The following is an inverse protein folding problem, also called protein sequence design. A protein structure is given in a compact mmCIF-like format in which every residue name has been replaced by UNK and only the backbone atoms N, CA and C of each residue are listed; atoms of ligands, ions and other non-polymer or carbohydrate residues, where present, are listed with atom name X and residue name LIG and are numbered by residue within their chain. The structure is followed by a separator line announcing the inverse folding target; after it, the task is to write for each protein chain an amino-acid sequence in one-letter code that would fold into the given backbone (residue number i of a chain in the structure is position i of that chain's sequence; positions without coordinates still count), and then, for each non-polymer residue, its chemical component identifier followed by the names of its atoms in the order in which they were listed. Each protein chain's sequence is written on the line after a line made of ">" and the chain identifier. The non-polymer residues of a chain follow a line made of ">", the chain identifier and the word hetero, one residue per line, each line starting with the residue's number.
data_IF_878053223698
#
_entry.id   IF_878053223698
#
_cell.length_a   1.000
_cell.length_b   1.000
_cell.length_c   1.000
_cell.angle_alpha   90.00
_cell.angle_beta   90.00
_cell.angle_gamma   90.00
#
_symmetry.space_group_name_H-M   'P 1'
#
loop_
_entity.id
_entity.type
_entity.pdbx_description
1 polymer ?
#
# COMPACT_ATOMS: atom_id res chain seq x y z
N UNK A 1 -31.51 -51.64 -29.16
CA UNK A 1 -31.46 -50.28 -29.65
C UNK A 1 -32.17 -49.66 -28.09
N UNK A 2 -31.04 -49.37 -27.47
CA UNK A 2 -31.34 -49.08 -25.87
C UNK A 2 -31.71 -47.56 -25.97
N UNK A 3 -32.97 -47.74 -24.76
CA UNK A 3 -33.76 -46.48 -24.81
C UNK A 3 -32.68 -44.92 -24.46
N UNK A 4 -32.49 -44.38 -25.22
CA UNK A 4 -31.28 -43.39 -25.29
C UNK A 4 -32.21 -41.91 -25.80
N UNK A 5 -33.60 -42.45 -26.22
CA UNK A 5 -34.78 -41.38 -26.91
C UNK A 5 -35.54 -40.39 -25.72
N UNK A 6 -34.76 -40.79 -24.58
CA UNK A 6 -35.86 -40.07 -23.56
C UNK A 6 -35.05 -38.83 -22.29
N UNK A 7 -33.74 -38.43 -23.05
CA UNK A 7 -33.11 -37.69 -22.41
C UNK A 7 -33.69 -35.98 -23.24
N UNK A 8 -34.32 -35.62 -22.27
CA UNK A 8 -34.98 -34.35 -22.67
C UNK A 8 -33.72 -33.28 -23.12
N UNK A 9 -33.62 -33.52 -23.78
CA UNK A 9 -31.78 -32.04 -23.93
C UNK A 9 -32.82 -30.71 -24.55
N UNK A 10 -34.13 -30.39 -24.09
CA UNK A 10 -34.91 -29.30 -24.39
C UNK A 10 -33.86 -28.51 -23.66
N UNK A 11 -33.91 -28.82 -22.23
CA UNK A 11 -33.22 -27.95 -21.28
C UNK A 11 -31.26 -27.53 -21.52
N UNK A 12 -30.83 -28.11 -22.32
CA UNK A 12 -29.72 -27.98 -22.52
C UNK A 12 -29.41 -26.74 -23.51
N UNK A 13 -30.46 -27.26 -24.83
CA UNK A 13 -30.60 -25.79 -25.75
C UNK A 13 -30.96 -24.88 -25.50
N UNK A 14 -31.21 -24.08 -24.55
CA UNK A 14 -31.60 -23.40 -23.79
C UNK A 14 -30.09 -22.68 -22.87
N UNK A 15 -29.44 -23.26 -23.09
CA UNK A 15 -27.97 -22.86 -22.21
C UNK A 15 -27.17 -22.32 -23.06
N UNK A 16 -26.79 -20.79 -22.70
CA UNK A 16 -25.56 -20.37 -23.75
C UNK A 16 -24.76 -20.67 -23.72
N UNK A 17 -23.74 -21.39 -22.59
CA UNK A 17 -22.90 -22.44 -22.76
C UNK A 17 -22.70 -23.38 -23.95
N UNK A 18 -21.46 -23.84 -24.86
CA UNK A 18 -21.97 -24.24 -25.84
C UNK A 18 -21.26 -25.62 -25.04
N UNK A 19 -22.08 -26.76 -25.81
CA UNK A 19 -22.34 -28.17 -25.18
C UNK A 19 -22.29 -29.06 -25.97
N UNK A 20 -21.38 -30.05 -26.24
CA UNK A 20 -21.85 -31.62 -26.58
C UNK A 20 -21.16 -32.65 -25.91
N UNK A 21 -21.85 -33.66 -26.47
CA UNK A 21 -22.27 -35.08 -26.16
C UNK A 21 -21.80 -36.00 -26.68
N UNK A 22 -20.57 -36.61 -26.13
CA UNK A 22 -19.89 -37.89 -27.20
C UNK A 22 -20.74 -39.22 -26.29
N UNK A 23 -20.49 -40.22 -27.50
CA UNK A 23 -20.43 -41.99 -26.87
C UNK A 23 -19.16 -42.19 -26.31
N UNK A 24 -19.45 -43.17 -26.01
CA UNK A 24 -18.34 -44.23 -25.72
C UNK A 24 -16.96 -44.83 -26.70
N UNK A 25 -17.35 -44.04 -28.02
CA UNK A 25 -16.54 -44.46 -29.15
C UNK A 25 -16.22 -43.04 -29.17
N UNK A 26 -15.93 -42.04 -28.81
CA UNK A 26 -15.80 -40.78 -29.15
C UNK A 26 -16.44 -40.12 -29.98
N UNK A 27 -17.89 -40.48 -30.81
CA UNK A 27 -18.77 -40.00 -31.72
C UNK A 27 -19.99 -39.35 -31.27
N UNK A 28 -19.56 -37.68 -31.82
CA UNK A 28 -20.96 -36.69 -31.17
C UNK A 28 -22.28 -37.03 -31.35
N UNK A 29 -22.79 -37.43 -30.38
CA UNK A 29 -24.50 -37.72 -30.68
C UNK A 29 -25.20 -36.51 -30.51
N UNK A 30 -24.51 -35.40 -29.77
CA UNK A 30 -25.46 -34.25 -29.44
C UNK A 30 -24.40 -33.02 -29.41
N UNK A 31 -25.19 -31.64 -30.25
CA UNK A 31 -24.60 -30.53 -29.61
C UNK A 31 -25.77 -29.54 -29.40
N UNK A 32 -25.92 -28.58 -28.47
CA UNK A 32 -27.12 -27.60 -28.52
C UNK A 32 -26.93 -26.21 -29.43
N UNK A 33 -27.90 -25.70 -29.45
CA UNK A 33 -28.32 -24.35 -30.28
C UNK A 33 -26.93 -23.73 -30.30
N UNK A 34 -26.85 -23.23 -28.87
CA UNK A 34 -25.32 -22.37 -28.81
C UNK A 34 -24.23 -23.18 -29.86
N UNK A 35 -23.70 -24.11 -29.82
CA UNK A 35 -22.59 -25.04 -29.90
C UNK A 35 -22.94 -25.02 -31.54
N UNK A 36 -24.14 -25.49 -32.28
CA UNK A 36 -24.41 -24.95 -33.31
C UNK A 36 -24.34 -23.67 -33.81
N UNK A 37 -24.67 -22.84 -33.55
CA UNK A 37 -24.46 -21.49 -33.79
C UNK A 37 -22.72 -21.00 -34.51
N UNK A 38 -22.49 -21.39 -32.91
CA UNK A 38 -20.64 -20.80 -32.69
C UNK A 38 -20.02 -21.72 -34.02
N UNK A 39 -20.65 -22.72 -34.20
CA UNK A 39 -20.39 -23.81 -35.34
C UNK A 39 -19.91 -23.24 -37.31
N UNK A 40 -21.57 -22.53 -37.07
CA UNK A 40 -21.71 -22.05 -38.57
C UNK A 40 -20.69 -20.45 -38.37
N UNK A 41 -20.94 -19.96 -37.68
CA UNK A 41 -20.65 -18.62 -37.62
C UNK A 41 -18.73 -18.75 -38.17
N UNK A 42 -17.99 -19.33 -37.36
CA UNK A 42 -17.14 -19.46 -38.22
C UNK A 42 -16.77 -19.91 -39.18
N UNK A 43 -16.77 -19.12 -40.27
CA UNK A 43 -16.97 -19.71 -41.93
C UNK A 43 -16.15 -20.84 -42.68
N UNK A 44 -16.30 -21.91 -42.87
CA UNK A 44 -16.10 -22.86 -43.33
C UNK A 44 -14.69 -23.73 -43.00
N UNK A 45 -14.37 -23.06 -41.84
CA UNK A 45 -12.82 -24.01 -41.16
C UNK A 45 -12.95 -25.11 -40.18
N UNK A 46 -14.50 -25.51 -39.97
CA UNK A 46 -14.59 -26.59 -38.60
C UNK A 46 -15.01 -27.79 -39.84
N UNK A 47 -13.76 -28.51 -40.34
CA UNK A 47 -14.13 -30.22 -40.10
C UNK A 47 -14.74 -31.05 -39.35
N UNK A 48 -16.13 -31.17 -38.87
CA UNK A 48 -16.26 -31.77 -37.80
C UNK A 48 -16.21 -33.49 -37.62
N UNK A 49 -15.40 -33.49 -39.50
CA UNK A 49 -15.05 -34.72 -39.59
C UNK A 49 -14.53 -35.24 -40.59
N UNK A 50 -12.98 -35.11 -40.78
CA UNK A 50 -11.93 -35.72 -41.51
C UNK A 50 -11.12 -36.62 -40.78
N UNK A 51 -10.80 -37.62 -41.54
CA UNK A 51 -9.91 -38.26 -40.93
C UNK A 51 -8.14 -38.41 -41.46
N UNK A 52 -7.91 -37.37 -42.76
CA UNK A 52 -6.71 -37.06 -43.44
C UNK A 52 -5.85 -35.80 -42.93
N UNK A 53 -4.69 -36.09 -42.40
CA UNK A 53 -3.63 -35.52 -41.92
C UNK A 53 -3.05 -35.25 -43.32
N UNK A 54 -3.53 -33.75 -43.69
CA UNK A 54 -2.53 -32.68 -43.84
C UNK A 54 -2.89 -31.49 -44.19
N UNK A 55 -2.38 -30.61 -42.88
CA UNK A 55 -2.39 -29.00 -43.29
C UNK A 55 -1.96 -28.46 -41.55
N UNK A 56 -1.00 -27.66 -41.59
CA UNK A 56 -0.50 -26.83 -40.73
C UNK A 56 -1.23 -26.22 -39.54
N UNK A 57 -2.64 -25.36 -40.65
CA UNK A 57 -3.18 -24.17 -39.70
C UNK A 57 -4.49 -25.68 -38.80
N UNK A 58 -5.06 -26.56 -39.05
CA UNK A 58 -5.61 -27.36 -38.79
C UNK A 58 -5.77 -27.23 -36.99
N UNK A 59 -4.38 -27.09 -36.80
CA UNK A 59 -3.89 -27.52 -34.87
C UNK A 59 -5.27 -26.77 -34.02
N UNK A 60 -6.26 -26.24 -34.52
CA UNK A 60 -6.84 -25.23 -33.44
C UNK A 60 -8.12 -26.46 -33.09
N UNK A 61 -8.87 -26.93 -34.59
CA UNK A 61 -9.17 -28.12 -33.92
C UNK A 61 -9.09 -29.23 -33.53
N UNK A 62 -8.02 -29.89 -34.32
CA UNK A 62 -7.66 -30.86 -33.50
C UNK A 62 -7.67 -31.29 -32.04
N UNK A 63 -7.14 -30.14 -31.13
CA UNK A 63 -7.51 -29.87 -29.51
C UNK A 63 -8.89 -30.01 -29.69
N UNK A 64 -9.84 -29.40 -30.32
CA UNK A 64 -11.43 -29.85 -29.73
C UNK A 64 -11.38 -31.32 -29.92
N UNK A 65 -10.87 -31.86 -30.83
CA UNK A 65 -10.93 -33.48 -31.30
C UNK A 65 -10.42 -34.47 -29.99
N UNK A 66 -9.53 -33.87 -29.45
CA UNK A 66 -8.71 -34.84 -28.70
C UNK A 66 -8.99 -34.83 -26.86
N UNK A 67 -9.66 -33.57 -26.10
CA UNK A 67 -10.04 -33.47 -25.07
C UNK A 67 -10.73 -34.90 -24.29
N UNK A 68 -11.81 -35.42 -24.97
CA UNK A 68 -12.60 -35.93 -24.29
C UNK A 68 -12.23 -37.70 -24.19
N UNK A 69 -12.18 -38.71 -25.11
CA UNK A 69 -12.42 -39.61 -24.58
C UNK A 69 -11.62 -40.77 -23.88
N UNK A 70 -10.30 -40.36 -23.70
CA UNK A 70 -9.66 -41.19 -22.91
C UNK A 70 -8.98 -40.39 -21.41
N UNK A 71 -9.42 -39.32 -20.73
CA UNK A 71 -8.98 -38.95 -20.01
C UNK A 71 -10.52 -39.17 -18.86
N UNK A 72 -11.81 -39.12 -19.35
CA UNK A 72 -13.25 -38.80 -18.71
C UNK A 72 -14.26 -39.85 -18.47
N UNK A 73 -13.44 -41.20 -18.22
CA UNK A 73 -13.95 -42.23 -17.94
C UNK A 73 -14.19 -42.29 -16.46
N UNK A 74 -13.29 -41.85 -15.50
CA UNK A 74 -13.61 -41.91 -14.07
C UNK A 74 -13.89 -40.81 -13.65
N UNK A 75 -13.16 -39.67 -13.86
CA UNK A 75 -13.61 -38.34 -13.25
C UNK A 75 -13.56 -37.19 -13.84
N UNK A 76 -14.10 -35.87 -13.81
CA UNK A 76 -14.27 -34.89 -14.07
C UNK A 76 -13.37 -33.99 -14.48
N UNK A 77 -12.82 -33.48 -15.55
CA UNK A 77 -11.72 -32.80 -16.15
C UNK A 77 -12.32 -31.30 -16.37
N UNK A 78 -11.08 -30.42 -16.03
CA UNK A 78 -11.12 -29.15 -16.64
C UNK A 78 -9.87 -28.47 -17.60
N UNK A 79 -10.14 -27.65 -18.22
CA UNK A 79 -9.33 -27.48 -19.33
C UNK A 79 -9.89 -26.00 -19.79
N UNK A 80 -8.34 -25.34 -19.58
CA UNK A 80 -8.78 -24.01 -20.82
C UNK A 80 -7.76 -23.89 -21.94
N UNK A 81 -9.34 -23.29 -23.12
CA UNK A 81 -8.69 -23.74 -24.48
C UNK A 81 -9.48 -21.95 -24.96
N UNK A 82 -8.14 -21.62 -25.95
CA UNK A 82 -8.43 -20.58 -26.53
C UNK A 82 -8.61 -21.18 -28.28
N UNK A 83 -9.46 -20.55 -28.80
CA UNK A 83 -9.92 -20.65 -30.19
C UNK A 83 -10.84 -19.57 -30.98
N UNK A 84 -10.42 -19.09 -31.90
CA UNK A 84 -11.01 -17.64 -32.74
C UNK A 84 -10.44 -16.98 -31.85
N UNK A 85 -9.87 -16.68 -31.37
CA UNK A 85 -9.42 -15.13 -30.45
C UNK A 85 -10.47 -15.42 -29.14
N UNK A 86 -11.19 -16.38 -28.82
CA UNK A 86 -12.26 -16.58 -27.70
C UNK A 86 -11.37 -17.60 -26.61
N UNK A 87 -11.60 -17.25 -25.27
CA UNK A 87 -11.18 -18.22 -24.07
C UNK A 87 -12.27 -18.83 -23.30
N UNK A 88 -12.39 -20.09 -23.80
CA UNK A 88 -13.64 -21.09 -22.84
C UNK A 88 -12.74 -22.03 -21.79
N UNK A 89 -13.55 -21.75 -20.61
CA UNK A 89 -12.95 -22.79 -19.53
C UNK A 89 -14.30 -23.94 -20.38
N UNK A 90 -13.28 -25.30 -20.16
CA UNK A 90 -14.16 -26.53 -20.80
C UNK A 90 -14.20 -27.46 -19.36
N UNK A 91 -15.10 -27.88 -19.50
CA UNK A 91 -15.63 -28.82 -18.27
C UNK A 91 -16.10 -30.27 -19.06
N UNK A 92 -15.23 -31.67 -18.81
CA UNK A 92 -15.39 -32.82 -19.34
C UNK A 92 -16.12 -33.53 -18.14
N UNK A 93 -17.19 -34.12 -18.20
CA UNK A 93 -18.12 -34.97 -17.00
C UNK A 93 -18.34 -36.41 -17.74
N UNK A 94 -17.92 -37.37 -17.31
CA UNK A 94 -18.33 -38.71 -17.57
C UNK A 94 -19.94 -38.71 -17.42
N UNK A 95 -20.87 -39.49 -18.45
CA UNK A 95 -21.90 -40.10 -18.71
C UNK A 95 -22.09 -41.47 -17.93
N UNK A 96 -22.85 -41.76 -17.31
CA UNK A 96 -23.36 -43.48 -17.06
C UNK A 96 -24.73 -43.65 -17.11
N UNK A 97 -24.86 -45.15 -17.73
CA UNK A 97 -26.02 -45.81 -17.84
C UNK A 97 -26.53 -45.87 -16.51
N UNK A 98 -27.87 -46.41 -16.66
CA UNK A 98 -28.47 -47.06 -15.57
C UNK A 98 -28.43 -47.92 -14.79
N UNK A 99 -27.04 -48.98 -15.28
CA UNK A 99 -26.59 -50.01 -15.14
C UNK A 99 -25.31 -49.71 -14.09
N UNK A 100 -24.73 -48.34 -14.17
CA UNK A 100 -23.25 -47.78 -13.55
C UNK A 100 -22.41 -47.90 -14.66
N UNK A 101 -22.83 -47.84 -15.84
CA UNK A 101 -21.82 -48.41 -17.39
C UNK A 101 -21.21 -46.91 -17.62
N UNK A 102 -20.43 -46.91 -18.25
CA UNK A 102 -19.58 -45.56 -18.89
C UNK A 102 -20.67 -45.49 -19.70
N UNK A 103 -21.01 -44.76 -20.34
CA UNK A 103 -22.15 -44.20 -21.91
C UNK A 103 -20.87 -43.49 -22.59
N UNK A 104 -20.25 -42.47 -22.09
CA UNK A 104 -19.64 -41.20 -22.84
C UNK A 104 -19.59 -39.94 -22.32
N UNK A 105 -19.25 -38.92 -22.60
CA UNK A 105 -19.02 -37.51 -22.22
C UNK A 105 -19.80 -36.62 -22.64
N UNK A 106 -20.09 -35.74 -21.44
CA UNK A 106 -20.48 -34.45 -21.81
C UNK A 106 -19.35 -33.29 -21.68
N UNK A 107 -19.13 -32.20 -22.68
CA UNK A 107 -18.61 -31.35 -22.60
C UNK A 107 -19.62 -29.97 -22.25
N UNK A 108 -18.79 -28.65 -21.73
CA UNK A 108 -19.59 -27.46 -21.46
C UNK A 108 -18.41 -26.94 -21.44
N UNK A 109 -18.40 -25.50 -22.91
CA UNK A 109 -17.57 -24.95 -22.90
C UNK A 109 -18.04 -23.42 -22.43
N UNK A 110 -17.74 -23.09 -21.62
CA UNK A 110 -17.74 -21.54 -20.89
C UNK A 110 -17.03 -20.70 -21.44
N UNK A 111 -17.54 -19.87 -22.03
CA UNK A 111 -17.02 -18.39 -22.94
C UNK A 111 -16.28 -17.00 -21.77
N UNK A 112 -15.09 -17.32 -21.21
CA UNK A 112 -14.82 -16.54 -20.01
C UNK A 112 -14.02 -15.40 -20.99
N UNK A 113 -14.09 -15.12 -22.28
CA UNK A 113 -13.04 -14.15 -22.89
C UNK A 113 -12.86 -12.72 -22.15
N UNK A 114 -14.55 -12.27 -21.93
CA UNK A 114 -14.92 -11.13 -21.31
C UNK A 114 -14.20 -11.19 -20.18
N UNK A 115 -14.20 -12.12 -19.12
CA UNK A 115 -13.87 -11.78 -17.99
C UNK A 115 -12.25 -12.72 -17.95
N UNK A 116 -11.56 -12.44 -18.67
CA UNK A 116 -10.49 -12.87 -18.80
C UNK A 116 -9.44 -11.51 -19.16
N UNK A 117 -10.38 -10.92 -20.56
CA UNK A 117 -9.71 -9.18 -20.85
C UNK A 117 -10.20 -7.95 -19.50
N UNK A 118 -10.92 -8.50 -18.52
CA UNK A 118 -11.52 -7.59 -17.64
C UNK A 118 -10.28 -7.75 -16.72
N UNK A 119 -9.94 -9.09 -15.91
CA UNK A 119 -9.21 -9.70 -15.35
C UNK A 119 -7.65 -9.09 -15.85
N UNK A 120 -7.23 -9.02 -16.79
CA UNK A 120 -5.93 -8.14 -17.44
C UNK A 120 -5.70 -7.04 -17.49
N UNK A 121 -7.27 -6.22 -17.69
CA UNK A 121 -7.18 -4.96 -17.79
C UNK A 121 -6.72 -4.59 -16.01
N UNK A 122 -7.35 -4.88 -15.23
CA UNK A 122 -7.39 -4.90 -13.71
C UNK A 122 -6.02 -5.36 -12.94
N UNK A 123 -5.18 -6.05 -13.67
CA UNK A 123 -3.85 -6.30 -13.47
C UNK A 123 -2.93 -5.11 -14.39
N UNK A 124 -3.01 -4.91 -15.00
CA UNK A 124 -2.47 -3.78 -15.88
C UNK A 124 -2.38 -2.47 -15.16
N UNK A 125 -3.82 -2.09 -14.87
CA UNK A 125 -4.04 -1.21 -14.15
C UNK A 125 -3.37 -1.04 -12.49
N UNK A 126 -3.99 -2.32 -12.02
CA UNK A 126 -2.48 -2.58 -10.36
C UNK A 126 -1.45 -2.19 -10.94
N UNK A 127 -0.43 -2.63 -11.72
CA UNK A 127 0.87 -2.52 -12.03
C UNK A 127 1.34 -0.97 -12.38
N UNK A 128 0.18 -0.39 -13.07
CA UNK A 128 0.68 1.12 -13.32
C UNK A 128 0.46 2.09 -12.06
N UNK A 129 -0.77 1.84 -11.32
CA UNK A 129 -0.52 2.27 -10.07
C UNK A 129 -0.10 2.23 -9.10
N UNK A 130 0.46 1.01 -9.06
CA UNK A 130 1.82 0.48 -8.42
C UNK A 130 3.13 1.33 -8.26
N UNK A 131 3.74 1.19 -9.86
CA UNK A 131 4.39 2.05 -10.03
C UNK A 131 4.42 3.43 -9.87
N UNK A 132 3.52 4.43 -10.45
CA UNK A 132 3.41 5.42 -10.03
C UNK A 132 3.46 5.73 -8.44
N UNK A 133 3.09 4.99 -7.50
CA UNK A 133 2.97 5.45 -6.07
C UNK A 133 4.72 5.02 -5.84
N UNK A 134 5.27 4.04 -5.87
CA UNK A 134 6.73 3.81 -6.17
C UNK A 134 7.68 5.11 -6.38
N UNK A 135 6.92 5.55 -7.55
CA UNK A 135 8.24 7.27 -8.06
C UNK A 135 7.67 8.66 -7.22
N UNK A 136 6.47 8.15 -7.12
CA UNK A 136 5.92 9.41 -5.24
C UNK A 136 6.62 8.98 -4.33
N UNK A 137 7.29 7.94 -3.74
CA UNK A 137 7.80 7.50 -3.05
C UNK A 137 9.00 7.73 -2.75
N UNK A 138 9.79 7.57 -4.32
CA UNK A 138 11.09 8.03 -4.78
C UNK A 138 11.51 9.66 -4.30
N UNK A 139 10.27 10.13 -4.78
CA UNK A 139 10.44 11.65 -4.39
C UNK A 139 9.98 12.00 -3.03
N UNK A 140 9.29 11.52 -2.49
CA UNK A 140 9.24 11.81 -0.68
C UNK A 140 10.29 11.40 -0.04
N UNK A 141 10.81 10.25 -0.29
CA UNK A 141 11.92 9.77 0.32
C UNK A 141 13.27 10.98 0.07
N UNK A 142 13.65 11.18 -1.40
CA UNK A 142 14.65 11.97 -2.07
C UNK A 142 14.54 13.50 -1.05
N UNK A 143 13.30 13.99 -0.36
CA UNK A 143 13.16 14.72 0.57
C UNK A 143 13.86 15.03 1.74
N UNK A 144 13.57 14.25 2.59
CA UNK A 144 13.90 13.58 3.78
C UNK A 144 15.19 13.29 3.66
N UNK A 145 16.26 12.69 2.61
CA UNK A 145 17.53 12.22 2.35
C UNK A 145 18.31 13.26 2.49
N UNK A 146 18.15 14.59 2.17
CA UNK A 146 18.77 16.25 2.11
C UNK A 146 18.91 16.42 3.84
N UNK A 147 18.69 15.94 4.75
CA UNK A 147 19.82 16.45 5.69
C UNK A 147 21.00 17.29 5.50
N UNK A 148 21.05 18.32 5.45
CA UNK A 148 22.70 18.57 5.12
C UNK A 148 23.37 18.65 6.43
N UNK A 149 24.77 18.85 6.24
CA UNK A 149 25.37 18.99 7.18
C UNK A 149 25.30 20.34 7.66
N UNK A 150 24.57 20.18 8.99
CA UNK A 150 24.47 22.09 9.91
C UNK A 150 25.31 21.74 10.84
N UNK A 151 26.44 23.16 10.83
CA UNK A 151 27.61 23.61 11.28
C UNK A 151 27.29 23.43 13.44
N UNK A 152 27.85 22.49 13.56
CA UNK A 152 27.57 22.61 15.19
C UNK A 152 26.41 21.82 15.85
N UNK A 153 25.72 20.73 14.63
CA UNK A 153 24.81 20.25 15.28
C UNK A 153 25.15 18.80 14.57
N UNK A 154 24.58 17.49 15.21
CA UNK A 154 24.68 16.64 14.82
C UNK A 154 22.99 15.61 14.75
N UNK A 155 22.63 15.41 13.55
CA UNK A 155 21.56 15.05 13.14
C UNK A 155 21.47 13.65 12.52
N UNK A 156 20.45 12.83 13.03
CA UNK A 156 20.54 11.36 12.48
C UNK A 156 18.97 10.92 12.75
N UNK A 157 19.05 10.24 11.34
CA UNK A 157 17.29 10.14 11.66
C UNK A 157 17.04 8.27 11.07
N UNK A 158 15.88 7.67 11.35
CA UNK A 158 15.45 6.41 11.04
C UNK A 158 13.84 6.26 10.38
N UNK A 159 13.69 6.42 9.53
CA UNK A 159 12.32 6.14 8.66
C UNK A 159 11.29 5.49 7.83
N UNK A 160 10.93 4.95 8.56
CA UNK A 160 10.18 3.43 8.07
C UNK A 160 8.75 3.66 7.91
N UNK A 161 8.48 3.68 6.69
CA UNK A 161 7.07 3.82 5.88
C UNK A 161 5.81 2.33 6.50
N UNK A 162 5.25 2.17 6.47
CA UNK A 162 4.00 1.41 6.72
C UNK A 162 3.85 0.36 5.27
N UNK A 163 3.49 1.59 4.27
CA UNK A 163 3.02 1.83 3.38
C UNK A 163 4.02 2.10 2.29
N UNK A 164 3.45 2.02 0.64
CA UNK A 164 4.79 2.75 -0.17
C UNK A 164 4.88 4.44 0.19
N UNK A 165 4.11 5.44 0.54
CA UNK A 165 3.55 6.82 0.63
C UNK A 165 3.36 6.77 2.24
N UNK A 166 4.30 7.70 3.11
CA UNK A 166 3.56 8.02 4.32
C UNK A 166 3.01 9.23 4.60
N UNK A 167 2.13 9.46 5.86
CA UNK A 167 1.57 10.54 6.58
C UNK A 167 2.80 10.99 7.23
N UNK A 168 3.64 10.49 7.86
CA UNK A 168 4.72 11.00 8.49
C UNK A 168 5.63 11.60 7.81
N UNK A 169 6.34 13.19 8.18
CA UNK A 169 7.04 13.80 7.64
C UNK A 169 7.71 14.71 8.90
N UNK A 170 8.92 15.01 8.58
CA UNK A 170 10.09 16.06 8.90
C UNK A 170 10.98 16.56 8.14
N UNK A 171 11.41 17.53 8.40
CA UNK A 171 12.38 18.62 8.19
C UNK A 171 13.51 19.39 8.83
N UNK A 172 14.96 19.69 8.51
CA UNK A 172 15.69 20.55 9.54
C UNK A 172 15.83 21.55 8.19
N UNK A 173 15.77 22.82 8.66
CA UNK A 173 15.92 24.17 7.63
C UNK A 173 17.05 24.53 8.45
N UNK A 174 18.16 24.83 7.85
CA UNK A 174 19.16 26.23 8.44
C UNK A 174 18.73 27.77 7.60
N UNK A 175 18.59 28.24 8.88
CA UNK A 175 17.83 29.96 8.23
C UNK A 175 19.05 30.76 8.97
N UNK A 176 18.66 31.97 8.32
CA UNK A 176 19.85 32.92 9.03
C UNK A 176 19.98 33.17 10.34
N UNK A 177 21.06 34.05 10.11
CA UNK A 177 21.38 34.42 11.66
C UNK A 177 21.72 32.77 12.60
N UNK A 178 22.38 32.06 12.08
CA UNK A 178 22.47 30.94 12.94
C UNK A 178 21.25 30.32 14.09
N UNK A 179 20.17 30.50 13.08
CA UNK A 179 19.39 29.51 13.57
C UNK A 179 18.80 28.35 12.76
N UNK A 180 18.21 27.65 13.46
CA UNK A 180 17.84 26.48 12.26
C UNK A 180 16.55 25.65 12.94
N UNK A 181 15.40 25.76 11.87
CA UNK A 181 14.00 25.15 12.37
C UNK A 181 14.30 23.79 12.26
N UNK A 182 13.40 22.90 12.91
CA UNK A 182 13.17 21.73 12.39
C UNK A 182 11.40 21.42 13.39
N UNK A 183 11.18 20.57 12.25
CA UNK A 183 9.85 19.72 12.99
C UNK A 183 9.49 18.56 12.59
N UNK A 184 8.36 18.26 12.83
CA UNK A 184 7.75 16.67 12.80
C UNK A 184 6.79 17.08 12.73
N UNK A 185 5.92 16.35 11.82
CA UNK A 185 4.42 16.54 11.14
C UNK A 185 4.26 14.86 11.11
N UNK A 186 2.71 14.85 11.43
CA UNK A 186 2.14 13.00 11.09
C UNK A 186 0.55 13.59 10.78
N UNK A 187 0.28 13.63 9.56
CA UNK A 187 -1.06 13.23 8.46
C UNK A 187 -2.25 12.44 8.88
N UNK A 188 -3.41 12.85 9.26
CA UNK A 188 -4.28 11.75 9.12
C UNK A 188 -4.85 10.98 8.35
N UNK A 189 -4.42 9.85 8.74
CA UNK A 189 -4.16 8.79 7.30
C UNK A 189 -3.07 8.17 6.84
N UNK A 190 -2.81 7.66 5.16
CA UNK A 190 -1.54 6.88 4.64
C UNK A 190 -2.35 6.75 3.34
N UNK A 191 -1.13 6.47 2.57
CA UNK A 191 -0.79 6.45 0.83
C UNK A 191 -0.81 8.08 0.07
N UNK A 192 -1.49 8.63 -1.25
CA UNK A 192 -1.18 9.39 -1.78
C UNK A 192 -1.78 10.72 -1.44
N UNK A 193 -2.88 11.24 -0.60
CA UNK A 193 -3.87 12.23 -0.18
C UNK A 193 -2.50 12.33 1.40
N UNK A 194 -2.24 11.43 1.91
CA UNK A 194 -1.39 11.92 2.94
C UNK A 194 -0.02 12.61 2.75
N UNK A 195 0.13 11.65 2.17
CA UNK A 195 1.64 12.53 1.33
C UNK A 195 1.56 13.46 0.64
N UNK A 196 0.39 14.08 -0.26
CA UNK A 196 0.26 15.21 -0.78
C UNK A 196 0.11 16.10 0.32
N UNK A 197 -0.52 16.31 1.56
CA UNK A 197 -0.30 17.35 2.66
C UNK A 197 0.84 17.24 3.01
N UNK A 198 1.85 16.19 3.40
CA UNK A 198 3.63 16.00 3.75
C UNK A 198 3.64 16.97 2.68
N UNK A 199 3.79 16.92 1.68
CA UNK A 199 4.06 18.16 0.25
C UNK A 199 3.92 19.53 0.71
N UNK A 200 2.53 19.43 1.09
CA UNK A 200 2.25 20.96 1.22
C UNK A 200 2.56 21.96 2.26
N UNK A 201 2.83 21.20 3.61
CA UNK A 201 3.34 20.93 4.93
C UNK A 201 4.88 21.31 4.56
N UNK A 202 5.56 20.72 4.23
CA UNK A 202 6.90 21.12 3.48
C UNK A 202 6.95 22.40 2.88
N UNK A 203 5.97 22.88 1.84
CA UNK A 203 6.96 23.55 1.06
C UNK A 203 6.49 24.95 1.41
N UNK A 204 4.99 24.54 2.52
CA UNK A 204 4.40 25.96 3.32
C UNK A 204 5.30 26.29 3.85
N UNK A 205 6.13 25.63 5.28
CA UNK A 205 7.25 25.96 6.07
C UNK A 205 8.09 26.63 5.55
N UNK A 206 8.72 25.91 4.37
CA UNK A 206 10.15 26.85 3.92
C UNK A 206 9.86 27.76 2.92
N UNK A 207 8.07 28.42 2.60
CA UNK A 207 7.86 29.57 1.93
C UNK A 207 7.62 30.57 3.25
N UNK A 208 7.74 30.30 4.36
CA UNK A 208 7.05 30.87 5.60
C UNK A 208 8.32 31.39 5.90
N UNK A 209 9.20 30.67 5.86
CA UNK A 209 10.82 30.86 6.62
C UNK A 209 11.68 31.77 5.91
N UNK A 210 11.58 31.04 4.54
CA UNK A 210 12.65 32.00 3.51
C UNK A 210 11.78 32.94 2.76
N UNK A 211 10.72 33.20 2.38
CA UNK A 211 9.83 33.69 1.58
C UNK A 211 9.37 35.28 2.59
N UNK A 212 8.55 34.81 3.77
CA UNK A 212 7.59 35.23 4.37
C UNK A 212 9.46 35.72 5.66
N UNK A 213 10.30 35.10 5.94
CA UNK A 213 11.37 35.72 6.77
C UNK A 213 10.56 35.32 8.09
N UNK A 214 9.32 34.92 8.71
CA UNK A 214 8.83 34.17 9.68
C UNK A 214 9.99 33.44 10.54
N UNK A 215 10.50 34.09 11.92
CA UNK A 215 11.58 33.59 12.60
C UNK A 215 11.00 32.72 14.08
N UNK A 216 9.21 32.74 14.14
CA UNK A 216 8.42 31.94 15.39
C UNK A 216 8.00 31.22 15.26
N UNK A 217 8.22 29.96 16.20
CA UNK A 217 7.65 28.59 15.90
C UNK A 217 6.13 29.08 15.65
N UNK A 218 5.63 29.78 16.67
CA UNK A 218 3.54 30.25 17.19
C UNK A 218 3.62 30.58 15.79
N UNK A 219 3.93 31.68 15.21
CA UNK A 219 3.51 32.71 13.96
C UNK A 219 3.54 31.48 12.78
N UNK A 220 4.87 30.55 12.76
CA UNK A 220 5.07 29.85 11.75
C UNK A 220 3.22 28.85 11.31
N UNK A 221 3.45 28.04 13.01
CA UNK A 221 2.04 27.65 13.18
C UNK A 221 0.90 27.70 12.52
N UNK A 222 0.57 29.28 12.91
CA UNK A 222 -0.50 30.19 12.58
C UNK A 222 -0.85 30.32 11.04
N UNK A 223 0.38 30.69 10.52
CA UNK A 223 0.06 30.89 9.02
C UNK A 223 0.17 30.18 8.55
N UNK A 224 0.62 28.42 8.77
CA UNK A 224 0.48 27.37 8.27
C UNK A 224 -1.10 27.26 8.06
N UNK A 225 -1.83 26.80 9.56
CA UNK A 225 -2.49 27.28 9.73
C UNK A 225 -4.06 27.41 9.05
N UNK A 226 -3.81 28.75 8.58
CA UNK A 226 -4.70 29.91 7.50
C UNK A 226 -4.52 29.26 6.05
N UNK A 227 -3.37 28.87 6.00
CA UNK A 227 -2.82 28.66 4.56
C UNK A 227 -3.73 26.93 4.31
N UNK A 228 -3.65 26.29 4.86
CA UNK A 228 -4.10 25.06 5.20
C UNK A 228 -5.65 25.37 5.01
N UNK A 229 -6.44 25.94 5.98
CA UNK A 229 -7.42 25.85 6.22
C UNK A 229 -8.31 26.71 5.07
N UNK A 230 -7.69 27.41 4.14
CA UNK A 230 -8.31 27.65 2.47
C UNK A 230 -8.45 26.25 1.67
N UNK A 231 -7.76 25.29 1.28
CA UNK A 231 -7.72 23.85 0.95
C UNK A 231 -9.33 23.69 1.46
N UNK A 232 -10.25 23.57 2.22
CA UNK A 232 -11.40 23.37 2.71
C UNK A 232 -11.37 21.63 2.29
N UNK A 233 -10.36 21.21 2.85
CA UNK A 233 -10.18 19.70 3.31
C UNK A 233 -10.63 19.01 4.58
N UNK A 234 -11.17 17.76 4.49
CA UNK A 234 -11.83 17.22 5.55
C UNK A 234 -10.39 16.22 6.35
N UNK A 235 -9.41 16.92 6.51
CA UNK A 235 -8.47 16.20 6.85
C UNK A 235 -7.86 17.14 7.80
N UNK A 236 -6.68 16.53 8.39
CA UNK A 236 -6.04 17.02 9.98
C UNK A 236 -4.66 16.60 9.12
N UNK A 237 -3.97 17.31 10.14
CA UNK A 237 -2.38 17.00 10.56
C UNK A 237 -1.98 17.83 11.79
N UNK A 238 -1.05 16.79 12.81
CA UNK A 238 -0.47 17.67 13.35
C UNK A 238 0.48 17.88 13.26
N UNK A 239 1.49 18.81 13.83
CA UNK A 239 3.39 19.70 13.40
C UNK A 239 4.28 19.71 15.40
N UNK A 240 4.36 19.44 15.12
CA UNK A 240 5.82 20.34 16.91
C UNK A 240 6.91 20.65 15.42
N UNK A 241 6.52 21.83 16.06
CA UNK A 241 7.84 22.74 15.58
C UNK A 241 8.70 23.69 16.09
N UNK A 242 10.09 23.67 16.56
CA UNK A 242 10.78 24.56 16.87
C UNK A 242 11.63 25.17 16.45
N UNK A 243 12.34 26.71 16.91
CA UNK A 243 13.71 27.02 16.05
C UNK A 243 14.50 27.02 17.25
N UNK A 244 16.37 26.60 17.37
CA UNK A 244 17.23 26.99 17.50
C UNK A 244 18.18 28.03 17.13
N UNK A 245 18.28 28.66 18.26
CA UNK A 245 18.92 29.87 18.29
C UNK A 245 20.55 29.69 18.57
N UNK A 246 21.63 29.33 17.75
CA UNK A 246 22.55 28.66 18.08
C UNK A 246 23.61 29.67 18.76
N UNK A 247 23.79 31.14 18.60
CA UNK A 247 24.04 32.36 19.12
C UNK A 247 23.73 32.18 20.61
N UNK A 248 22.47 32.24 21.13
CA UNK A 248 21.84 32.02 22.08
C UNK A 248 21.40 30.80 22.66
N UNK A 249 21.85 29.78 22.43
CA UNK A 249 21.56 28.48 23.07
C UNK A 249 19.77 27.68 23.34
N UNK A 250 19.42 29.10 22.69
CA UNK A 250 17.68 28.69 23.20
C UNK A 250 16.86 27.93 22.02
N UNK A 251 16.11 26.69 22.48
CA UNK A 251 15.61 26.39 21.96
C UNK A 251 13.63 27.01 21.80
N UNK A 252 13.50 27.69 21.01
CA UNK A 252 11.85 28.05 21.41
C UNK A 252 11.17 26.91 20.35
N UNK A 253 10.06 26.69 20.72
CA UNK A 253 8.73 25.42 20.08
C UNK A 253 7.13 25.87 20.71
N UNK A 254 6.20 25.42 19.57
CA UNK A 254 5.27 25.39 19.21
C UNK A 254 5.18 23.94 19.09
N UNK A 255 3.64 22.95 19.49
CA UNK A 255 2.27 22.12 19.20
C UNK A 255 1.25 22.62 18.65
N UNK A 256 1.17 22.05 17.59
CA UNK A 256 -0.14 21.61 17.08
C UNK A 256 -0.61 20.22 17.20
N UNK A 257 -0.93 19.95 18.09
CA UNK A 257 -1.93 18.93 18.22
C UNK A 257 -0.95 17.43 18.18
N UNK A 258 0.50 17.65 17.73
CA UNK A 258 1.20 16.64 17.72
C UNK A 258 1.61 15.97 19.10
N UNK A 259 1.14 13.99 19.15
CA UNK A 259 0.90 13.33 20.38
C UNK A 259 2.24 12.86 21.03
N UNK A 260 3.41 12.67 19.97
CA UNK A 260 4.19 12.17 19.91
C UNK A 260 5.54 13.37 20.42
N UNK A 261 5.42 13.46 21.65
CA UNK A 261 6.11 14.88 22.30
C UNK A 261 7.90 14.72 22.84
N UNK A 262 8.41 15.44 21.85
CA UNK A 262 10.14 15.05 21.64
C UNK A 262 10.51 15.31 23.19
N UNK A 263 11.72 14.28 23.25
CA UNK A 263 12.42 14.07 24.49
C UNK A 263 13.59 14.91 24.14
N UNK A 264 13.64 15.88 25.30
CA UNK A 264 15.44 16.30 25.64
C UNK A 264 16.07 15.68 26.20
N UNK A 265 17.09 15.23 26.03
CA UNK A 265 18.38 14.43 26.88
C UNK A 265 20.17 14.57 26.77
N UNK A 266 20.47 14.59 27.74
CA UNK A 266 21.82 13.92 27.54
C UNK A 266 22.23 13.07 28.71
N UNK A 267 23.23 13.22 29.54
CA UNK A 267 24.22 12.48 30.28
C UNK A 267 22.82 12.35 32.12
N UNK A 268 22.88 13.69 31.85
CA UNK A 268 22.16 14.02 33.15
C UNK A 268 20.66 14.34 33.33
N UNK A 269 20.04 14.32 32.39
CA UNK A 269 18.83 15.10 31.76
C UNK A 269 18.17 14.40 30.99
N UNK A 270 16.65 13.91 31.01
CA UNK A 270 15.62 13.39 30.27
C UNK A 270 14.48 14.10 31.03
N UNK A 271 14.33 14.91 29.46
CA UNK A 271 12.34 15.56 29.91
C UNK A 271 12.10 15.31 28.66
N UNK A 272 10.98 15.44 29.21
CA UNK A 272 9.56 15.63 27.83
C UNK A 272 9.46 17.33 27.17
N UNK A 273 9.20 17.79 26.22
CA UNK A 273 9.15 19.13 26.02
C UNK A 273 7.40 19.38 25.87
N UNK A 274 6.69 18.88 26.83
CA UNK A 274 5.43 19.12 26.87
C UNK A 274 4.67 20.55 26.62
N UNK A 275 4.10 20.61 25.70
CA UNK A 275 3.39 21.47 25.31
C UNK A 275 1.87 21.07 24.32
N UNK A 276 1.00 21.68 25.26
CA UNK A 276 -0.85 21.29 23.97
C UNK A 276 -1.00 22.32 23.50
N UNK A 277 -1.11 22.13 21.40
CA UNK A 277 -2.01 22.68 21.09
C UNK A 277 -2.97 21.41 19.99
N UNK A 278 -4.13 22.92 19.70
CA UNK A 278 -5.00 22.16 18.60
C UNK A 278 -4.10 21.36 17.27
N UNK A 279 -4.55 20.54 16.33
CA UNK A 279 -3.90 19.83 15.52
C UNK A 279 -4.44 21.00 14.01
N UNK A 280 -3.94 21.12 13.60
CA UNK A 280 -4.18 22.04 12.32
C UNK A 280 -4.91 21.52 11.33
N UNK A 281 -6.59 21.72 10.88
CA UNK A 281 -7.61 21.57 10.70
C UNK A 281 -7.77 23.08 9.81
N UNK A 282 -9.19 22.63 8.90
CA UNK A 282 -10.15 23.75 8.75
C UNK A 282 -11.33 23.86 9.33
N UNK A 283 -11.24 23.21 10.56
CA UNK A 283 -12.32 23.42 11.67
C UNK A 283 -11.65 24.33 12.69
N UNK A 284 -10.34 24.63 13.08
CA UNK A 284 -9.41 25.49 13.81
C UNK A 284 -8.92 26.77 13.23
N UNK A 285 -9.06 27.38 12.47
CA UNK A 285 -8.48 28.36 11.70
C UNK A 285 -7.70 29.36 12.22
N UNK A 286 -8.09 30.08 13.73
CA UNK A 286 -7.06 31.02 14.17
C UNK A 286 -6.58 30.70 15.80
N UNK A 287 -6.53 29.07 16.48
CA UNK A 287 -5.59 28.79 17.10
C UNK A 287 -4.64 29.09 17.52
N UNK A 288 -5.02 30.11 18.76
CA UNK A 288 -3.72 30.45 19.18
C UNK A 288 -2.47 29.63 19.79
N UNK A 289 -1.23 29.39 19.32
CA UNK A 289 -0.38 28.28 19.88
C UNK A 289 0.52 28.88 21.11
N UNK A 290 0.52 27.71 21.54
CA UNK A 290 1.42 28.17 22.78
C UNK A 290 3.01 28.13 22.59
N UNK A 291 3.69 28.30 23.34
CA UNK A 291 5.08 28.78 23.28
C UNK A 291 5.49 28.33 23.98
N UNK A 292 7.22 27.14 24.14
CA UNK A 292 7.42 26.66 24.70
C UNK A 292 9.09 27.02 24.88
N UNK A 293 10.28 27.31 25.74
CA UNK A 293 11.53 27.69 25.74
C UNK A 293 11.72 26.11 26.12
N UNK A 294 13.29 26.34 25.86
CA UNK A 294 14.63 25.43 27.02
C UNK A 294 15.64 26.16 26.10
N UNK A 295 16.96 25.82 27.25
CA UNK A 295 18.42 26.14 26.67
C UNK A 295 18.94 24.70 26.25
N UNK A 296 19.50 24.69 25.41
CA UNK A 296 20.36 23.39 24.94
C UNK A 296 21.78 23.57 25.14
N UNK A 297 22.12 23.01 25.58
CA UNK A 297 23.53 22.87 26.01
C UNK A 297 24.18 21.86 24.66
N UNK A 298 25.75 22.17 24.92
CA UNK A 298 26.48 20.77 24.32
C UNK A 298 26.46 19.78 25.02
N UNK A 299 26.24 18.71 23.85
CA UNK A 299 26.22 17.50 24.61
C UNK A 299 24.75 17.03 25.02
N UNK A 300 23.39 18.20 24.73
CA UNK A 300 22.17 17.90 25.00
C UNK A 300 21.33 17.56 23.43
N UNK A 301 20.44 16.64 23.37
CA UNK A 301 19.63 15.99 22.37
C UNK A 301 18.75 16.17 22.59
N UNK A 302 18.06 16.51 21.60
CA UNK A 302 16.92 16.55 20.91
C UNK A 302 16.18 15.29 19.84
N UNK A 303 15.09 14.29 21.01
CA UNK A 303 14.80 13.39 19.83
C UNK A 303 13.15 13.32 19.39
N UNK A 304 12.85 13.44 17.85
CA UNK A 304 11.54 13.58 17.74
C UNK A 304 11.18 12.23 17.20
N UNK A 305 10.25 11.80 17.43
CA UNK A 305 9.30 10.35 16.89
C UNK A 305 7.64 10.86 16.59
N UNK A 306 7.62 9.67 15.85
CA UNK A 306 5.81 9.56 16.01
C UNK A 306 5.16 8.89 16.31
N UNK A 307 3.92 8.93 16.65
CA UNK A 307 3.05 7.52 17.24
C UNK A 307 2.92 5.96 16.51
N UNK A 308 3.51 5.87 15.60
CA UNK A 308 4.06 4.69 14.71
C UNK A 308 4.94 3.89 15.93
N UNK A 309 5.46 4.32 16.33
CA UNK A 309 6.86 3.72 17.04
C UNK A 309 5.79 3.35 18.78
N UNK A 310 5.26 4.27 19.30
CA UNK A 310 4.52 3.90 20.43
C UNK A 310 2.98 3.26 20.46
N UNK A 311 2.46 3.52 19.63
CA UNK A 311 1.20 2.50 18.68
C UNK A 311 1.64 1.34 18.16
N UNK A 312 2.61 0.90 18.12
CA UNK A 312 2.83 -0.31 17.75
C UNK A 312 2.72 -1.51 18.98
N UNK A 313 1.73 -2.66 18.51
CA UNK A 313 1.24 -3.64 19.20
C UNK A 313 1.81 -5.29 19.33
N UNK A 314 1.68 -5.45 20.58
CA UNK A 314 2.04 -6.82 20.27
C UNK A 314 0.86 -7.98 20.23
N UNK A 315 1.35 -9.18 20.56
CA UNK A 315 0.40 -9.98 20.05
C UNK A 315 -1.04 -10.20 21.18
N UNK A 316 -0.77 -9.15 22.36
CA UNK A 316 -2.04 -9.70 22.69
C UNK A 316 -2.54 -7.85 22.69
N UNK A 317 -2.47 -7.61 21.65
CA UNK A 317 -2.60 -6.11 21.11
C UNK A 317 -2.27 -5.01 22.38
N UNK A 318 -1.43 -5.19 23.07
CA UNK A 318 -0.89 -3.93 24.20
C UNK A 318 0.12 -3.41 23.06
N UNK A 319 0.15 -1.87 23.27
CA UNK A 319 0.90 -0.70 22.54
C UNK A 319 2.13 -1.09 23.06
N UNK A 320 3.20 -0.48 22.34
CA UNK A 320 4.89 -0.80 23.73
C UNK A 320 4.76 0.62 24.24
N UNK A 321 3.82 1.70 23.63
CA UNK A 321 3.78 2.99 24.88
C UNK A 321 4.88 3.93 25.06
N UNK A 322 4.69 5.32 25.21
CA UNK A 322 5.39 5.95 25.61
C UNK A 322 6.53 5.95 27.22
N UNK A 323 5.78 5.21 27.37
CA UNK A 323 6.46 4.76 28.96
C UNK A 323 7.81 4.15 28.77
N UNK A 324 7.46 2.71 27.88
CA UNK A 324 8.76 1.82 27.62
C UNK A 324 9.53 2.34 26.46
N UNK A 325 9.18 3.40 25.48
CA UNK A 325 9.72 4.30 24.76
C UNK A 325 10.77 5.40 25.54
N UNK A 326 10.08 5.83 26.26
CA UNK A 326 10.81 7.04 27.33
C UNK A 326 12.38 6.17 28.38
N UNK A 327 11.72 5.17 28.61
CA UNK A 327 12.32 4.58 29.68
C UNK A 327 13.59 3.97 28.75
N UNK A 328 13.46 2.93 27.54
CA UNK A 328 14.38 2.78 26.54
C UNK A 328 15.52 4.02 26.24
N UNK A 329 15.13 4.98 26.23
CA UNK A 329 15.49 6.25 25.65
C UNK A 329 16.69 6.57 27.14
N UNK A 330 16.39 6.15 28.35
CA UNK A 330 17.23 6.50 29.24
C UNK A 330 18.16 5.33 29.33
N UNK A 331 17.57 4.59 29.38
CA UNK A 331 18.63 3.40 29.20
C UNK A 331 20.09 3.23 28.23
N UNK A 332 19.90 3.94 27.11
CA UNK A 332 20.93 3.79 26.07
C UNK A 332 21.34 5.51 25.91
N UNK A 333 20.75 6.18 25.99
CA UNK A 333 21.53 7.46 26.02
C UNK A 333 23.00 8.36 26.59
N UNK A 334 23.48 7.06 27.25
CA UNK A 334 24.78 7.15 27.74
C UNK A 334 25.93 6.87 27.17
N UNK A 335 25.47 5.55 26.64
CA UNK A 335 26.35 4.56 26.08
C UNK A 335 26.24 4.07 24.60
N UNK A 336 25.45 5.14 23.59
CA UNK A 336 25.79 4.77 22.39
C UNK A 336 25.62 6.08 21.46
N UNK A 337 26.31 6.41 20.58
CA UNK A 337 26.00 7.45 19.58
C UNK A 337 24.90 7.65 18.74
N UNK A 338 24.05 8.49 18.47
CA UNK A 338 23.21 8.96 18.50
C UNK A 338 22.42 7.59 16.97
N UNK A 339 23.05 7.76 16.19
CA UNK A 339 22.69 6.27 14.64
C UNK A 339 22.65 5.09 15.92
N UNK A 340 23.39 4.57 16.24
CA UNK A 340 23.33 3.37 17.45
C UNK A 340 22.05 3.50 18.30
N UNK A 341 21.61 4.78 19.13
CA UNK A 341 20.69 5.18 19.62
C UNK A 341 19.28 4.86 19.03
N UNK A 342 19.42 5.47 17.54
CA UNK A 342 17.72 5.12 17.01
C UNK A 342 18.19 3.90 16.59
N UNK A 343 19.07 2.81 16.12
CA UNK A 343 18.79 1.41 15.35
C UNK A 343 18.65 0.70 16.76
N UNK A 344 18.53 1.08 18.13
CA UNK A 344 18.85 0.24 19.05
C UNK A 344 16.66 0.54 19.42
N UNK A 345 16.57 2.06 19.35
CA UNK A 345 15.06 1.93 19.42
C UNK A 345 13.91 1.50 18.66
N UNK A 346 14.30 1.37 17.39
CA UNK A 346 13.40 0.66 16.56
C UNK A 346 13.82 -0.67 16.40
N UNK A 347 14.84 -0.95 17.32
CA UNK A 347 14.66 -2.75 17.27
C UNK A 347 14.51 -3.42 18.53
N UNK A 348 13.95 -2.74 19.33
CA UNK A 348 13.26 -2.49 20.30
C UNK A 348 11.51 -2.89 19.84
N UNK A 349 11.24 -2.05 19.59
CA UNK A 349 10.24 -1.58 18.98
C UNK A 349 9.66 -2.91 17.92
N UNK A 350 10.80 -3.37 17.21
CA UNK A 350 10.64 -4.25 16.38
C UNK A 350 10.23 -5.73 17.17
N UNK A 351 11.02 -5.55 17.95
CA UNK A 351 11.07 -7.04 18.65
C UNK A 351 9.67 -7.08 19.58
N UNK A 352 8.90 -6.16 20.36
CA UNK A 352 8.08 -5.92 20.44
C UNK A 352 6.74 -6.34 19.62
N UNK A 353 7.06 -5.86 18.74
CA UNK A 353 5.68 -6.00 17.20
C UNK A 353 5.51 -7.21 17.27
N UNK A 354 4.31 -7.71 16.84
CA UNK A 354 3.01 -8.90 16.61
C UNK A 354 2.74 -8.38 14.84
N UNK A 355 3.34 -9.11 14.34
CA UNK A 355 2.68 -9.16 12.20
C UNK A 355 3.47 -7.89 11.96
N UNK A 356 3.05 -7.33 10.80
CA UNK A 356 3.09 -6.34 9.81
C UNK A 356 3.42 -4.83 10.46
N UNK A 357 3.94 -4.17 10.24
CA UNK A 357 3.93 -2.69 10.47
C UNK A 357 2.84 -2.08 10.23
N UNK A 358 1.95 -1.77 11.27
CA UNK A 358 0.81 -1.08 11.17
C UNK A 358 0.31 0.23 10.80
N UNK A 359 1.73 1.29 10.93
CA UNK A 359 1.87 2.91 11.17
C UNK A 359 3.45 3.02 10.35
N UNK A 360 3.53 4.28 9.83
CA UNK A 360 4.94 4.93 9.94
C UNK A 360 5.48 5.16 10.98
N UNK A 361 6.96 5.34 11.06
CA UNK A 361 8.01 5.13 11.77
C UNK A 361 8.52 6.37 11.25
N UNK A 362 8.89 7.46 12.01
CA UNK A 362 10.00 8.55 11.81
C UNK A 362 10.70 9.35 13.17
N UNK A 363 11.79 8.65 13.14
CA UNK A 363 12.65 9.18 14.20
C UNK A 363 13.88 10.60 13.84
N UNK A 364 13.94 11.23 14.38
CA UNK A 364 15.15 12.74 14.35
C UNK A 364 16.06 12.63 15.53
N UNK A 365 17.02 12.43 15.47
CA UNK A 365 17.88 13.07 16.71
C UNK A 365 18.57 14.35 15.97
N UNK A 366 18.33 15.19 17.06
CA UNK A 366 19.47 16.72 16.77
C UNK A 366 20.04 16.80 17.96
N UNK A 367 21.41 17.06 18.43
CA UNK A 367 22.34 17.08 18.87
C UNK A 367 23.16 18.24 19.10
N UNK A 368 23.37 18.88 19.54
CA UNK A 368 24.54 20.03 20.03
C UNK A 368 25.64 18.99 20.08
N UNK A 369 26.51 20.14 19.25
CA UNK A 369 27.79 19.44 19.37
C UNK A 369 28.84 20.44 19.89
#
# INVERSE_FOLDING_TARGET
>A
MDNFTHWNFELVDFMEDLVRVFDKTGLIVYTNSSMKKFLENEEGKFCLFSEDNSDKDDRVFSSLKCVAPIGCRDDVTTELLSVGGRDFFVKSSPIFNSNNEYWGCIEVFRDITDVNKLQNDLIKYQKMIKNDMLTASDIQKSLLSKLNHIDGLSLEYKYISSEQLSGDFFDVIELPNDKVCVYMADVMGHGISASMITMFIRFSVRMLVYGRKIEYPREILTALSREFSKLNLEMYFTIFLGIYNKNTCEFEYSNAGHNSIPILFNKNKNLRLELSGLPISWLFQDSGYSVGKVKLCHGDCLLFYTDGLTETKNENREEYGEERFFNAVDKYKNSLLDRELLDKLVEGVSEFRYGVQEDDIALLSMRVL
#
